data_IF_877436160114
#
_entry.id   IF_877436160114
#
_cell.length_a   1.000
_cell.length_b   1.000
_cell.length_c   1.000
_cell.angle_alpha   90.00
_cell.angle_beta   90.00
_cell.angle_gamma   90.00
#
_symmetry.space_group_name_H-M   'P 1'
#
loop_
_entity.id
_entity.type
_entity.pdbx_description
1 polymer ?
#
# COMPACT_ATOMS: atom_id res chain seq x y z
N UNK A 1 26.65 32.42 47.09
CA UNK A 1 25.30 30.89 47.58
C UNK A 1 24.56 30.72 46.90
N UNK A 2 24.58 30.19 45.17
CA UNK A 2 23.70 29.39 44.65
C UNK A 2 23.43 27.97 44.37
N UNK A 3 22.32 27.49 45.01
CA UNK A 3 21.82 26.03 44.62
C UNK A 3 22.26 24.97 44.18
N UNK A 4 22.96 24.82 45.19
CA UNK A 4 23.51 22.98 44.80
C UNK A 4 22.25 21.91 44.75
N UNK A 5 21.09 23.08 45.55
CA UNK A 5 19.87 21.94 45.23
C UNK A 5 19.17 21.87 43.69
N UNK A 6 19.67 22.54 42.20
CA UNK A 6 19.32 22.62 41.41
C UNK A 6 20.01 21.19 40.75
N UNK A 7 20.89 21.11 40.87
CA UNK A 7 21.80 19.54 40.20
C UNK A 7 21.18 18.59 40.70
N UNK A 8 20.52 17.93 41.88
CA UNK A 8 19.44 17.49 42.61
C UNK A 8 18.34 17.05 42.00
N UNK A 9 18.04 18.28 41.26
CA UNK A 9 16.52 17.88 41.07
C UNK A 9 16.66 17.99 39.81
N UNK A 10 17.74 17.74 38.54
CA UNK A 10 18.13 17.58 37.23
C UNK A 10 18.58 15.46 37.76
N UNK A 11 19.28 15.15 38.25
CA UNK A 11 19.10 13.91 38.40
C UNK A 11 18.10 12.52 38.54
N UNK A 12 16.81 13.36 39.44
CA UNK A 12 15.71 12.29 39.48
C UNK A 12 14.72 12.43 38.43
N UNK A 13 14.85 13.70 37.39
CA UNK A 13 14.45 12.91 36.25
C UNK A 13 14.83 11.85 35.37
N UNK A 14 16.39 11.57 35.66
CA UNK A 14 16.44 10.92 34.69
C UNK A 14 16.55 9.17 35.21
N UNK A 15 16.40 8.97 35.90
CA UNK A 15 16.47 7.66 37.17
C UNK A 15 15.67 6.57 36.59
N UNK A 16 14.21 6.80 35.81
CA UNK A 16 13.51 6.06 35.23
C UNK A 16 14.13 6.11 33.73
N UNK A 17 15.04 6.04 33.24
CA UNK A 17 15.39 5.42 31.49
C UNK A 17 16.77 4.82 31.56
N UNK A 18 17.11 4.01 32.55
CA UNK A 18 18.19 2.80 32.25
C UNK A 18 17.55 1.82 32.16
N UNK A 19 17.25 2.11 30.56
CA UNK A 19 16.73 1.24 29.50
C UNK A 19 17.19 -0.21 30.26
N UNK A 20 16.64 -1.42 30.95
CA UNK A 20 17.46 -2.77 30.62
C UNK A 20 17.94 -2.94 29.85
N UNK A 21 18.98 -3.23 28.83
CA UNK A 21 19.27 -3.74 27.83
C UNK A 21 19.72 -5.50 28.17
N UNK A 22 18.72 -5.98 27.48
CA UNK A 22 18.88 -7.74 27.96
C UNK A 22 19.90 -8.03 26.67
N UNK A 23 21.19 -8.89 27.14
CA UNK A 23 21.68 -9.59 25.95
C UNK A 23 21.65 -10.86 26.31
N UNK A 24 21.46 -11.77 25.73
CA UNK A 24 21.96 -13.58 25.56
C UNK A 24 23.50 -13.93 25.06
N UNK A 25 24.10 -14.34 26.09
CA UNK A 25 25.18 -14.65 25.51
C UNK A 25 25.46 -16.80 25.42
N UNK A 26 25.38 -17.47 24.58
CA UNK A 26 25.91 -18.70 24.73
C UNK A 26 27.14 -18.58 25.22
N UNK A 27 27.48 -19.09 26.32
CA UNK A 27 28.74 -19.80 27.04
C UNK A 27 28.72 -20.90 26.97
N UNK A 28 29.99 -21.36 26.54
CA UNK A 28 30.58 -23.01 26.81
C UNK A 28 31.83 -23.06 27.81
N UNK A 29 32.01 -23.60 28.54
CA UNK A 29 33.18 -24.32 29.12
C UNK A 29 34.54 -24.55 28.34
N UNK A 30 35.66 -23.69 28.46
CA UNK A 30 36.65 -24.09 27.64
C UNK A 30 37.67 -25.14 28.12
N UNK A 31 37.03 -25.64 29.29
CA UNK A 31 37.34 -26.84 29.86
C UNK A 31 36.03 -27.88 30.20
N UNK A 32 35.84 -28.76 29.65
CA UNK A 32 34.55 -29.38 30.28
C UNK A 32 35.19 -30.71 31.15
N UNK A 33 35.07 -30.66 32.74
CA UNK A 33 35.83 -31.62 33.15
C UNK A 33 34.70 -33.56 33.08
N UNK A 34 35.63 -34.17 33.32
CA UNK A 34 34.80 -35.35 33.00
C UNK A 34 33.92 -35.58 34.50
N UNK A 35 33.01 -35.66 34.54
CA UNK A 35 32.60 -36.36 35.90
C UNK A 35 32.99 -37.25 36.67
N UNK A 36 33.07 -36.66 38.31
CA UNK A 36 33.63 -37.78 39.12
C UNK A 36 33.27 -38.99 39.39
N UNK A 37 33.62 -40.08 39.16
CA UNK A 37 33.28 -41.27 39.21
C UNK A 37 32.48 -41.63 40.97
N UNK A 38 31.79 -42.32 41.01
CA UNK A 38 31.38 -42.88 42.39
C UNK A 38 32.16 -43.58 43.31
N UNK A 39 32.55 -43.39 44.46
CA UNK A 39 33.72 -43.51 45.01
C UNK A 39 35.21 -42.63 45.26
N UNK A 40 35.41 -41.92 43.83
CA UNK A 40 36.55 -40.98 43.86
C UNK A 40 36.28 -39.72 44.79
N UNK A 41 37.78 -39.44 45.30
CA UNK A 41 37.95 -38.43 45.97
C UNK A 41 37.13 -37.04 45.10
N UNK A 42 36.94 -36.21 45.66
CA UNK A 42 36.38 -34.76 45.12
C UNK A 42 37.88 -34.45 44.40
N UNK A 43 37.19 -33.78 43.15
CA UNK A 43 39.03 -32.92 42.64
C UNK A 43 39.10 -32.00 43.15
N UNK A 44 40.60 -31.68 42.83
CA UNK A 44 41.72 -31.27 43.69
C UNK A 44 40.58 -29.36 43.25
N UNK A 45 40.82 -28.76 44.37
CA UNK A 45 40.02 -27.36 44.58
C UNK A 45 41.37 -26.42 44.00
N UNK A 46 42.43 -26.54 43.92
CA UNK A 46 43.60 -25.39 42.82
C UNK A 46 42.62 -26.06 41.34
N UNK A 47 42.41 -26.77 40.91
CA UNK A 47 42.05 -26.82 39.25
C UNK A 47 40.35 -25.58 38.83
N UNK A 48 39.99 -25.34 40.18
CA UNK A 48 38.97 -24.76 39.73
C UNK A 48 38.76 -23.32 39.43
N UNK A 49 39.78 -22.67 39.26
CA UNK A 49 39.62 -21.54 38.29
C UNK A 49 39.86 -21.61 37.08
N UNK A 50 40.67 -22.99 36.68
CA UNK A 50 40.40 -23.24 35.16
C UNK A 50 39.16 -23.94 34.49
N UNK A 51 38.42 -24.44 35.38
CA UNK A 51 37.20 -25.28 35.17
C UNK A 51 36.08 -23.83 34.97
N UNK A 52 36.33 -23.03 35.74
CA UNK A 52 35.57 -21.78 35.71
C UNK A 52 35.52 -21.05 34.44
N UNK A 53 36.77 -21.75 33.40
CA UNK A 53 36.52 -20.60 32.10
C UNK A 53 35.67 -20.65 31.43
N UNK A 54 34.94 -19.94 31.01
CA UNK A 54 33.90 -19.89 29.90
C UNK A 54 34.26 -18.92 29.03
N UNK A 55 34.08 -19.43 27.52
CA UNK A 55 34.10 -19.13 25.86
C UNK A 55 32.99 -18.44 25.73
N UNK A 56 32.74 -17.09 25.43
CA UNK A 56 31.82 -16.59 24.12
C UNK A 56 31.80 -17.55 22.81
N UNK A 57 31.23 -18.44 22.83
CA UNK A 57 30.24 -18.76 21.39
C UNK A 57 29.50 -17.90 20.81
N UNK A 58 28.48 -17.61 20.96
CA UNK A 58 27.49 -16.68 20.45
C UNK A 58 27.25 -15.46 21.40
N UNK A 59 26.84 -14.97 20.30
CA UNK A 59 26.05 -13.26 20.76
C UNK A 59 24.52 -13.65 20.51
N UNK A 60 23.57 -13.81 20.68
CA UNK A 60 22.00 -13.99 19.94
C UNK A 60 21.76 -12.78 19.33
N UNK A 61 22.11 -11.81 20.24
CA UNK A 61 21.11 -10.44 19.78
C UNK A 61 22.06 -9.79 18.81
N UNK A 62 23.34 -10.70 18.80
CA UNK A 62 23.55 -10.29 17.05
C UNK A 62 23.19 -10.86 16.18
N UNK A 63 22.52 -11.76 15.98
CA UNK A 63 21.95 -12.31 14.84
C UNK A 63 20.52 -11.41 14.52
N UNK A 64 20.41 -11.35 13.21
CA UNK A 64 18.98 -10.65 12.85
C UNK A 64 18.13 -11.71 12.68
N UNK A 65 16.91 -11.42 13.33
CA UNK A 65 16.06 -12.97 14.08
C UNK A 65 15.52 -13.26 13.00
N UNK A 66 15.44 -12.85 11.77
CA UNK A 66 14.73 -12.98 10.12
C UNK A 66 13.78 -12.38 10.47
N UNK A 67 12.85 -12.91 9.43
CA UNK A 67 11.20 -12.87 9.15
C UNK A 67 10.14 -13.56 10.07
N UNK A 68 9.00 -13.54 9.89
CA UNK A 68 7.84 -14.01 10.97
C UNK A 68 6.84 -15.00 10.23
N UNK A 69 6.89 -15.90 9.86
CA UNK A 69 6.00 -16.89 9.40
C UNK A 69 4.10 -16.83 10.44
N UNK A 70 3.50 -16.05 9.78
CA UNK A 70 1.78 -15.70 10.02
C UNK A 70 1.35 -16.53 8.82
N UNK A 71 -0.07 -17.15 9.89
CA UNK A 71 -1.41 -17.02 8.70
C UNK A 71 -2.18 -15.87 8.78
N UNK A 72 -2.72 -15.38 8.22
CA UNK A 72 -3.59 -14.57 7.54
C UNK A 72 -4.76 -14.81 8.10
N UNK A 73 -5.67 -14.24 9.14
CA UNK A 73 -6.96 -14.49 9.23
C UNK A 73 -8.01 -13.39 8.73
N UNK A 74 -7.45 -12.45 7.79
CA UNK A 74 -8.53 -11.52 7.23
C UNK A 74 -7.23 -11.50 6.04
N UNK A 75 -8.23 -10.60 5.06
CA UNK A 75 -7.57 -10.02 3.62
C UNK A 75 -7.12 -9.01 4.09
N UNK A 76 -5.03 -9.09 4.27
CA UNK A 76 -4.38 -7.42 4.37
C UNK A 76 -3.82 -7.21 3.08
N UNK A 77 -4.55 -5.65 2.83
CA UNK A 77 -3.98 -4.93 1.76
C UNK A 77 -2.26 -5.14 1.75
N UNK A 78 -1.69 -5.46 0.50
CA UNK A 78 -0.17 -5.86 0.50
C UNK A 78 0.66 -6.81 0.86
N UNK A 79 -0.46 -7.52 1.59
CA UNK A 79 0.88 -8.46 2.40
C UNK A 79 0.02 -9.85 1.75
N UNK A 80 -1.49 -10.66 2.16
CA UNK A 80 -2.13 -11.63 1.17
C UNK A 80 -3.24 -11.31 1.63
N UNK A 81 -3.72 -12.91 1.09
CA UNK A 81 -5.08 -13.20 1.35
C UNK A 81 -5.24 -13.83 2.97
N UNK A 82 -6.64 -13.93 3.01
CA UNK A 82 -7.28 -15.09 4.42
C UNK A 82 -6.91 -16.07 4.16
N UNK A 83 -5.97 -16.54 5.10
CA UNK A 83 -5.45 -18.13 5.14
C UNK A 83 -4.42 -18.65 4.33
N UNK A 84 -4.04 -17.22 3.91
CA UNK A 84 -2.01 -17.67 3.29
C UNK A 84 -1.50 -17.56 4.27
N UNK A 85 -0.02 -18.08 4.08
CA UNK A 85 0.70 -18.69 5.39
C UNK A 85 2.06 -17.67 4.45
N UNK A 86 2.14 -16.27 4.96
CA UNK A 86 2.94 -15.28 4.77
C UNK A 86 4.57 -15.12 5.75
N UNK A 87 5.69 -14.64 4.76
CA UNK A 87 6.58 -13.69 5.58
C UNK A 87 6.87 -12.70 5.89
N UNK A 88 6.46 -12.39 7.38
CA UNK A 88 5.90 -11.01 7.44
C UNK A 88 7.74 -10.53 8.34
N UNK A 89 7.70 -9.05 7.72
CA UNK A 89 8.93 -8.00 9.50
C UNK A 89 8.30 -8.69 10.67
N UNK A 90 8.96 -9.17 11.90
CA UNK A 90 8.43 -9.20 13.19
C UNK A 90 7.57 -7.90 13.63
N UNK A 91 8.42 -6.94 12.71
CA UNK A 91 7.70 -5.51 13.88
C UNK A 91 6.49 -5.18 13.30
N UNK A 92 6.06 -5.49 11.81
CA UNK A 92 4.69 -5.96 11.34
C UNK A 92 3.64 -6.66 11.81
N UNK A 93 4.55 -7.51 11.98
CA UNK A 93 3.75 -8.58 12.37
C UNK A 93 3.12 -8.61 13.77
N UNK A 94 3.98 -8.56 14.83
CA UNK A 94 3.66 -7.89 16.74
C UNK A 94 2.82 -6.81 16.37
N UNK A 95 2.96 -5.80 15.31
CA UNK A 95 2.18 -4.88 15.93
C UNK A 95 1.30 -4.23 15.23
N UNK A 96 0.97 -4.75 14.16
CA UNK A 96 -0.11 -4.68 13.18
C UNK A 96 -1.19 -6.13 13.34
N UNK A 97 -0.58 -7.11 12.73
CA UNK A 97 -1.12 -8.22 12.54
C UNK A 97 -1.56 -8.70 13.33
N UNK A 98 -0.69 -9.58 14.53
CA UNK A 98 -1.25 -10.66 15.64
C UNK A 98 -1.90 -9.16 16.87
N UNK A 99 -1.34 -8.30 17.03
CA UNK A 99 -2.23 -7.25 18.18
C UNK A 99 -3.72 -7.07 17.58
N UNK A 100 -3.73 -6.78 16.41
CA UNK A 100 -5.28 -6.80 15.92
C UNK A 100 -5.73 -7.76 15.35
N UNK A 101 -5.28 -8.82 15.73
CA UNK A 101 -5.92 -10.01 15.29
C UNK A 101 -6.17 -10.51 13.64
N UNK A 102 -5.42 -9.83 13.00
CA UNK A 102 -5.52 -10.09 11.36
C UNK A 102 -4.99 -11.20 10.94
N UNK A 103 -4.05 -11.61 11.87
CA UNK A 103 -2.65 -13.11 11.74
C UNK A 103 -2.80 -13.68 12.98
N UNK A 104 -2.62 -15.34 12.97
CA UNK A 104 -1.37 -15.68 14.29
C UNK A 104 -0.59 -16.77 13.50
N UNK A 105 -0.12 -16.76 14.45
CA UNK A 105 1.34 -17.22 14.44
C UNK A 105 1.40 -18.92 13.46
N UNK A 106 2.23 -18.66 12.66
CA UNK A 106 2.53 -20.28 11.81
C UNK A 106 2.94 -21.62 13.02
N UNK A 107 2.23 -21.93 14.10
CA UNK A 107 1.91 -22.87 14.89
C UNK A 107 1.82 -24.50 14.24
N UNK A 108 2.38 -25.69 14.32
CA UNK A 108 1.85 -26.38 13.85
C UNK A 108 0.08 -27.19 13.67
N UNK A 109 -0.15 -26.82 15.01
CA UNK A 109 -1.48 -26.83 15.49
C UNK A 109 -2.19 -25.47 14.62
N UNK A 110 -2.32 -24.72 14.57
CA UNK A 110 -3.03 -23.59 14.04
C UNK A 110 -2.88 -23.56 12.23
N UNK A 111 -1.68 -24.37 11.57
CA UNK A 111 -1.36 -24.70 9.77
C UNK A 111 -2.92 -25.89 9.71
N UNK A 112 -2.88 -27.12 11.00
CA UNK A 112 -3.87 -28.00 10.76
C UNK A 112 -4.90 -27.32 11.19
N UNK A 113 -5.42 -26.46 11.76
CA UNK A 113 -6.85 -25.38 11.95
C UNK A 113 -7.12 -25.22 10.98
N UNK A 114 -6.44 -23.78 10.04
CA UNK A 114 -6.88 -23.31 9.48
C UNK A 114 -6.65 -24.13 8.27
N UNK A 115 -5.96 -24.84 8.31
CA UNK A 115 -6.22 -25.89 6.67
C UNK A 115 -7.64 -26.39 6.24
N UNK A 116 -8.02 -27.13 7.36
CA UNK A 116 -9.40 -27.43 7.76
C UNK A 116 -10.28 -26.15 7.41
N UNK A 117 -10.44 -25.04 7.81
CA UNK A 117 -10.86 -23.73 8.22
C UNK A 117 -10.99 -22.94 6.44
N UNK A 118 -10.03 -22.98 5.91
CA UNK A 118 -9.98 -23.26 4.12
C UNK A 118 -11.03 -23.99 3.24
N UNK A 119 -10.76 -24.93 3.68
CA UNK A 119 -11.32 -25.80 3.13
C UNK A 119 -12.66 -25.75 3.31
N UNK A 120 -13.47 -25.44 4.71
CA UNK A 120 -14.62 -25.68 4.70
C UNK A 120 -15.45 -24.49 3.86
N UNK A 121 -14.58 -23.31 4.01
CA UNK A 121 -14.81 -22.06 3.50
C UNK A 121 -14.39 -22.01 1.76
N UNK A 122 -14.00 -22.66 1.45
CA UNK A 122 -13.70 -22.90 -0.33
C UNK A 122 -14.57 -21.73 -0.97
N UNK A 123 -16.21 -22.27 -0.95
CA UNK A 123 -17.07 -21.80 -1.84
C UNK A 123 -17.12 -20.34 -1.63
N UNK A 124 -16.95 -19.55 -0.32
CA UNK A 124 -16.95 -18.48 0.29
C UNK A 124 -15.93 -17.52 -0.38
N UNK A 125 -14.73 -18.32 0.04
CA UNK A 125 -13.26 -17.75 -0.71
C UNK A 125 -13.40 -17.55 -2.54
N UNK A 126 -13.97 -18.60 -2.96
CA UNK A 126 -14.20 -18.55 -4.33
C UNK A 126 -15.16 -17.12 -4.57
N UNK A 127 -16.03 -17.22 -4.31
CA UNK A 127 -17.50 -15.60 -4.13
C UNK A 127 -16.45 -14.32 -3.98
N UNK A 128 -15.45 -14.21 -3.21
CA UNK A 128 -14.89 -13.02 -2.93
C UNK A 128 -14.11 -12.57 -4.30
N UNK A 129 -14.32 -11.52 -5.02
CA UNK A 129 -13.12 -10.72 -5.77
C UNK A 129 -12.02 -10.64 -5.43
N UNK A 130 -10.99 -11.16 -5.86
CA UNK A 130 -9.82 -10.34 -4.93
C UNK A 130 -8.93 -9.90 -6.03
N UNK A 131 -8.86 -8.17 -5.78
CA UNK A 131 -7.60 -7.38 -6.70
C UNK A 131 -6.46 -7.51 -6.42
N UNK A 132 -5.64 -7.39 -7.45
CA UNK A 132 -4.26 -8.18 -6.73
C UNK A 132 -4.05 -6.23 -6.23
N UNK A 133 -3.07 -6.41 -5.18
CA UNK A 133 -2.65 -5.09 -4.63
C UNK A 133 -2.33 -4.02 -5.38
N UNK A 134 -1.14 -4.46 -7.11
CA UNK A 134 -0.52 -3.14 -7.46
C UNK A 134 -1.57 -2.66 -8.25
N UNK A 135 -2.92 -2.87 -8.46
CA UNK A 135 -4.03 -2.17 -8.91
C UNK A 135 -4.49 -1.39 -8.09
N UNK A 136 -4.77 -2.14 -6.85
CA UNK A 136 -5.92 -1.38 -5.74
C UNK A 136 -4.86 0.31 -5.82
N UNK A 137 -3.25 0.24 -5.57
CA UNK A 137 -2.75 1.42 -5.83
C UNK A 137 -2.70 2.33 -7.23
N UNK A 138 -2.33 1.64 -8.13
CA UNK A 138 -2.51 2.13 -9.34
C UNK A 138 -4.05 2.65 -9.63
N UNK A 139 -4.89 2.75 -9.07
CA UNK A 139 -6.38 3.24 -8.70
C UNK A 139 -6.75 4.09 -7.91
N UNK A 140 -6.20 4.01 -6.79
CA UNK A 140 -5.79 5.07 -5.50
C UNK A 140 -4.95 6.53 -6.41
N UNK A 141 -3.86 6.25 -7.20
CA UNK A 141 -3.05 7.31 -7.05
C UNK A 141 -3.62 7.92 -9.00
N UNK A 142 -4.22 7.51 -9.67
CA UNK A 142 -5.06 7.23 -10.98
C UNK A 142 -6.41 8.75 -10.53
N UNK A 143 -6.91 7.87 -9.83
CA UNK A 143 -7.96 8.88 -9.16
C UNK A 143 -8.24 10.16 -8.45
N UNK A 144 -6.52 10.50 -8.00
CA UNK A 144 -6.40 11.58 -6.81
C UNK A 144 -6.03 12.32 -8.23
N UNK A 145 -5.50 11.79 -9.57
CA UNK A 145 -5.02 13.12 -10.39
C UNK A 145 -6.27 13.60 -11.44
N UNK A 146 -5.92 15.06 -11.55
CA UNK A 146 -6.87 15.55 -12.49
C UNK A 146 -6.20 16.10 -13.62
N UNK A 147 -6.71 15.34 -15.02
CA UNK A 147 -5.97 15.74 -16.00
C UNK A 147 -6.19 17.09 -16.43
N UNK A 148 -5.90 17.47 -17.15
CA UNK A 148 -5.19 18.77 -17.51
C UNK A 148 -5.61 18.55 -19.20
N UNK A 149 -6.70 18.69 -19.48
CA UNK A 149 -7.12 18.22 -20.99
C UNK A 149 -6.39 19.43 -22.27
N UNK A 150 -5.12 19.42 -22.60
CA UNK A 150 -4.48 20.71 -23.28
C UNK A 150 -5.41 20.66 -24.76
N UNK A 151 -6.27 21.69 -24.81
CA UNK A 151 -6.55 21.79 -26.38
C UNK A 151 -6.22 23.47 -26.84
N UNK A 152 -6.72 23.55 -28.04
CA UNK A 152 -5.92 24.33 -29.03
C UNK A 152 -7.01 25.52 -28.88
N UNK A 153 -6.77 27.22 -28.59
CA UNK A 153 -7.57 28.14 -28.87
C UNK A 153 -7.93 28.55 -30.39
N UNK A 154 -7.25 28.23 -30.74
CA UNK A 154 -7.36 28.78 -32.86
C UNK A 154 -7.51 27.66 -33.68
N UNK A 155 -7.10 26.09 -33.72
CA UNK A 155 -7.47 25.07 -34.51
C UNK A 155 -8.86 24.81 -33.86
N UNK A 156 -9.57 24.77 -34.70
CA UNK A 156 -10.88 23.28 -34.32
C UNK A 156 -10.33 22.08 -33.92
N UNK A 157 -11.00 21.58 -33.15
CA UNK A 157 -10.63 20.15 -32.34
C UNK A 157 -12.46 19.72 -31.87
N UNK A 158 -11.97 18.12 -31.88
CA UNK A 158 -12.82 17.69 -31.48
C UNK A 158 -12.28 16.81 -30.14
N UNK A 159 -12.97 16.93 -29.18
CA UNK A 159 -12.34 16.51 -27.86
C UNK A 159 -12.30 14.17 -28.17
N UNK A 160 -11.44 14.14 -28.69
CA UNK A 160 -11.29 12.80 -28.92
C UNK A 160 -10.07 11.67 -28.03
N UNK A 161 -9.85 10.51 -28.17
CA UNK A 161 -9.25 9.96 -27.31
C UNK A 161 -7.45 10.55 -27.45
N UNK A 162 -7.36 10.67 -28.65
CA UNK A 162 -6.10 11.31 -29.21
C UNK A 162 -5.31 12.35 -28.02
N UNK A 163 -6.48 13.46 -27.79
CA UNK A 163 -6.30 14.57 -27.25
C UNK A 163 -5.86 13.93 -25.12
N UNK A 164 -6.52 13.16 -25.19
CA UNK A 164 -6.71 12.56 -23.59
C UNK A 164 -5.38 11.85 -23.93
N UNK A 165 -5.21 11.12 -24.46
CA UNK A 165 -3.83 10.22 -24.29
C UNK A 165 -2.39 11.40 -24.10
N UNK A 166 -2.65 12.25 -25.52
CA UNK A 166 -1.27 13.71 -25.26
C UNK A 166 -1.42 13.68 -23.91
N UNK A 167 -2.19 14.38 -23.61
CA UNK A 167 -2.36 15.02 -21.60
C UNK A 167 -2.10 13.85 -21.24
N UNK A 168 -2.38 12.66 -21.03
CA UNK A 168 -1.95 11.64 -19.91
C UNK A 168 -0.46 11.47 -19.83
N UNK A 169 0.08 11.35 -21.22
CA UNK A 169 1.76 10.92 -21.68
C UNK A 169 2.47 12.43 -20.79
N UNK A 170 1.83 13.92 -21.07
CA UNK A 170 2.14 15.06 -20.64
C UNK A 170 2.62 14.85 -18.62
N UNK A 171 1.84 14.06 -18.37
CA UNK A 171 1.50 14.16 -17.02
C UNK A 171 2.18 12.80 -16.32
N UNK A 172 2.77 12.00 -17.45
CA UNK A 172 4.16 11.31 -16.97
C UNK A 172 3.37 9.44 -17.42
N UNK A 173 1.89 9.82 -17.73
CA UNK A 173 1.13 8.06 -17.24
C UNK A 173 0.98 7.76 -18.90
N UNK A 174 1.17 6.27 -19.40
CA UNK A 174 1.03 5.97 -21.08
C UNK A 174 0.58 5.14 -21.74
N UNK A 175 -0.59 5.39 -22.19
CA UNK A 175 -1.73 4.41 -21.97
C UNK A 175 -1.59 4.23 -23.76
N UNK A 176 -2.47 3.14 -23.78
CA UNK A 176 -2.82 2.44 -25.24
C UNK A 176 -4.66 3.30 -25.88
N UNK A 177 -4.10 3.56 -26.91
CA UNK A 177 -5.64 4.27 -27.00
C UNK A 177 -6.90 3.66 -26.98
N UNK A 178 -6.80 2.38 -26.64
CA UNK A 178 -8.41 1.62 -26.93
C UNK A 178 -8.44 1.61 -25.88
N UNK A 179 -7.89 1.61 -24.62
CA UNK A 179 -8.30 1.43 -23.35
C UNK A 179 -8.70 2.84 -23.06
N UNK A 180 -8.83 3.55 -23.37
CA UNK A 180 -9.74 5.05 -23.06
C UNK A 180 -10.75 5.11 -23.25
N UNK A 181 -11.63 5.52 -22.79
CA UNK A 181 -13.21 5.31 -22.68
C UNK A 181 -14.05 7.17 -22.12
N UNK A 182 -14.24 7.44 -23.25
CA UNK A 182 -15.00 8.83 -22.85
C UNK A 182 -16.57 8.67 -22.88
N UNK A 183 -16.93 9.49 -21.98
CA UNK A 183 -18.80 9.81 -22.02
C UNK A 183 -19.47 10.46 -22.72
N UNK A 184 -18.79 11.73 -23.04
CA UNK A 184 -19.39 12.64 -23.79
C UNK A 184 -18.03 12.75 -25.11
N UNK A 185 -18.50 12.13 -26.15
CA UNK A 185 -17.77 12.06 -27.76
C UNK A 185 -18.00 13.36 -28.74
N UNK A 186 -19.14 14.60 -28.42
CA UNK A 186 -19.63 15.21 -28.72
C UNK A 186 -18.95 16.65 -28.23
N UNK A 187 -17.91 17.05 -27.70
CA UNK A 187 -17.31 18.01 -27.57
C UNK A 187 -16.46 18.81 -28.80
N UNK A 188 -17.07 20.14 -29.08
CA UNK A 188 -16.18 20.24 -30.16
C UNK A 188 -15.48 21.88 -29.49
N UNK A 189 -14.41 22.44 -30.22
CA UNK A 189 -13.82 23.70 -29.82
C UNK A 189 -13.10 24.18 -31.26
N UNK A 190 -13.04 25.27 -31.26
CA UNK A 190 -12.63 26.35 -30.27
C UNK A 190 -14.07 27.05 -28.81
N UNK A 191 -14.05 26.40 -28.22
CA UNK A 191 -15.41 27.56 -27.08
C UNK A 191 -14.87 27.70 -25.93
N UNK A 192 -14.15 28.86 -25.37
CA UNK A 192 -13.28 29.70 -24.28
C UNK A 192 -14.60 29.09 -22.92
N UNK A 193 -15.55 29.20 -23.54
CA UNK A 193 -16.58 28.76 -22.40
C UNK A 193 -16.95 27.42 -21.79
N UNK A 194 -16.03 26.81 -22.13
CA UNK A 194 -15.84 25.20 -21.95
C UNK A 194 -14.04 25.10 -21.15
N UNK A 195 -13.36 26.59 -20.94
CA UNK A 195 -12.24 26.47 -20.13
C UNK A 195 -12.89 25.79 -18.92
N UNK A 196 -11.79 24.99 -18.62
CA UNK A 196 -11.80 24.61 -16.92
C UNK A 196 -13.11 23.37 -16.77
N UNK A 197 -13.86 23.43 -18.07
CA UNK A 197 -14.82 22.18 -18.02
C UNK A 197 -14.45 20.83 -17.10
N UNK A 198 -15.22 20.08 -16.06
CA UNK A 198 -14.76 18.73 -16.03
C UNK A 198 -15.44 17.72 -16.70
N UNK A 199 -14.74 16.81 -16.81
CA UNK A 199 -15.17 16.29 -17.85
C UNK A 199 -14.80 14.43 -16.96
N UNK A 200 -15.31 13.30 -17.14
CA UNK A 200 -15.30 12.03 -16.54
C UNK A 200 -14.65 11.29 -18.00
N UNK A 201 -13.93 10.18 -17.91
CA UNK A 201 -13.87 9.29 -18.60
C UNK A 201 -12.84 8.26 -18.35
N UNK A 202 -13.08 7.59 -19.00
CA UNK A 202 -12.35 6.33 -17.50
C UNK A 202 -11.20 5.59 -19.12
N UNK A 203 -10.44 5.27 -17.88
CA UNK A 203 -8.91 4.04 -18.25
C UNK A 203 -9.02 2.85 -17.92
N UNK A 204 -8.67 1.93 -18.51
CA UNK A 204 -8.99 0.76 -18.25
C UNK A 204 -7.44 -0.43 -18.42
N UNK A 205 -7.10 -0.93 -17.54
CA UNK A 205 -5.53 -1.12 -17.68
C UNK A 205 -6.17 -3.38 -16.85
N UNK A 206 -4.69 -3.30 -17.97
CA UNK A 206 -5.07 -4.84 -18.36
C UNK A 206 -6.19 -5.81 -18.79
N UNK A 207 -7.23 -4.38 -19.37
CA UNK A 207 -8.21 -5.34 -19.65
C UNK A 207 -9.03 -5.91 -18.46
N UNK A 208 -9.14 -5.42 -17.51
CA UNK A 208 -9.59 -5.74 -16.22
C UNK A 208 -10.04 -5.04 -15.66
N UNK A 209 -9.42 -3.98 -15.38
CA UNK A 209 -10.07 -2.86 -14.26
C UNK A 209 -9.42 -1.48 -14.57
N UNK A 210 -11.22 -0.88 -14.29
CA UNK A 210 -11.85 0.12 -15.00
C UNK A 210 -11.70 1.39 -13.69
N UNK A 211 -10.68 2.43 -14.26
CA UNK A 211 -10.70 3.47 -13.20
C UNK A 211 -11.18 4.49 -13.69
N UNK A 212 -12.07 5.42 -12.85
CA UNK A 212 -12.83 6.70 -13.39
C UNK A 212 -11.92 7.91 -12.54
N UNK A 213 -11.59 8.64 -13.99
CA UNK A 213 -10.53 9.42 -14.31
C UNK A 213 -11.06 10.85 -14.51
N UNK A 214 -10.97 11.89 -13.69
CA UNK A 214 -11.53 12.89 -14.29
C UNK A 214 -10.09 14.10 -14.95
N UNK A 215 -10.93 14.72 -16.15
CA UNK A 215 -10.66 15.50 -16.98
C UNK A 215 -10.71 16.67 -16.61
N UNK A 216 -9.85 18.02 -17.32
CA UNK A 216 -10.43 19.48 -16.93
C UNK A 216 -10.27 20.10 -18.36
N UNK A 217 -10.67 20.33 -19.32
CA UNK A 217 -10.68 21.10 -20.23
C UNK A 217 -9.88 22.11 -19.79
N UNK A 218 -8.12 22.86 -20.47
CA UNK A 218 -8.06 23.67 -20.81
C UNK A 218 -7.25 24.64 -21.94
N UNK A 219 -7.27 25.45 -22.68
CA UNK A 219 -7.26 26.01 -23.56
C UNK A 219 -5.82 26.94 -23.50
N UNK A 220 -5.29 26.19 -25.00
CA UNK A 220 -3.37 26.31 -25.06
C UNK A 220 -3.73 27.43 -26.37
N UNK A 221 -3.14 28.73 -26.22
CA UNK A 221 -2.36 29.11 -27.60
C UNK A 221 -1.08 29.48 -27.80
N UNK A 222 0.08 29.27 -28.93
CA UNK A 222 1.29 29.17 -28.87
C UNK A 222 1.42 31.04 -28.41
N UNK A 223 -0.12 31.85 -29.04
CA UNK A 223 0.42 33.41 -29.27
C UNK A 223 0.43 33.93 -26.92
N UNK A 224 1.60 34.23 -26.79
CA UNK A 224 1.59 34.99 -25.26
C UNK A 224 0.59 35.55 -24.86
N UNK A 225 0.34 36.35 -25.67
CA UNK A 225 -0.95 37.46 -25.83
C UNK A 225 -2.58 37.03 -25.55
N UNK A 226 -2.76 35.39 -26.08
CA UNK A 226 -3.88 35.16 -25.85
C UNK A 226 -4.16 33.57 -25.10
N UNK A 227 -2.74 33.43 -24.44
CA UNK A 227 -3.01 32.97 -23.43
C UNK A 227 -3.77 33.42 -22.10
N UNK A 228 -4.24 32.68 -21.52
CA UNK A 228 -4.96 32.53 -20.03
C UNK A 228 -4.40 32.72 -19.30
N UNK A 229 -4.13 33.67 -18.55
CA UNK A 229 -3.28 34.54 -17.37
C UNK A 229 -3.41 33.74 -16.34
N UNK A 230 -4.80 33.30 -15.71
CA UNK A 230 -4.71 32.47 -14.80
C UNK A 230 -5.30 31.15 -15.34
N UNK A 231 -4.75 30.50 -15.29
CA UNK A 231 -5.44 28.82 -15.99
C UNK A 231 -5.76 28.21 -14.67
N UNK A 232 -7.23 27.81 -14.50
CA UNK A 232 -7.65 26.88 -13.19
C UNK A 232 -6.77 25.76 -13.05
N UNK A 233 -5.82 25.37 -13.94
CA UNK A 233 -5.01 24.03 -13.67
C UNK A 233 -4.75 23.63 -11.94
N UNK A 234 -4.40 24.59 -11.30
CA UNK A 234 -3.43 24.15 -9.87
C UNK A 234 -5.54 24.04 -8.88
N UNK A 235 -6.25 24.35 -8.95
CA UNK A 235 -7.31 24.62 -8.20
C UNK A 235 -7.80 22.71 -8.09
N UNK A 236 -7.83 22.24 -7.09
CA UNK A 236 -8.35 21.13 -6.83
C UNK A 236 -10.15 21.33 -7.16
N UNK A 237 -11.05 20.59 -7.64
CA UNK A 237 -11.90 20.58 -7.67
C UNK A 237 -12.54 20.12 -6.61
N UNK A 238 -13.80 20.89 -5.93
CA UNK A 238 -14.54 20.88 -5.01
C UNK A 238 -15.82 20.26 -5.02
N UNK A 239 -16.55 19.38 -4.29
CA UNK A 239 -17.65 19.14 -3.97
C UNK A 239 -18.84 19.83 -4.99
N UNK A 240 -18.64 21.04 -4.88
CA UNK A 240 -19.48 22.17 -5.64
C UNK A 240 -19.33 22.05 -6.83
N UNK A 241 -18.27 21.52 -7.79
CA UNK A 241 -17.85 22.05 -8.85
C UNK A 241 -18.47 20.68 -9.90
N UNK A 242 -18.22 19.20 -8.67
CA UNK A 242 -19.20 17.94 -9.14
C UNK A 242 -19.83 17.90 -9.67
N UNK A 243 -20.78 18.93 -8.46
CA UNK A 243 -22.35 19.10 -8.56
C UNK A 243 -22.79 19.93 -10.01
N UNK A 244 -22.13 20.78 -10.42
CA UNK A 244 -22.18 22.30 -11.26
C UNK A 244 -22.28 21.23 -12.56
N UNK A 245 -21.17 20.25 -12.78
CA UNK A 245 -20.91 19.15 -14.14
C UNK A 245 -21.96 18.06 -13.88
N UNK A 246 -22.84 17.72 -12.99
CA UNK A 246 -23.36 16.37 -12.77
C UNK A 246 -22.38 15.25 -12.53
N UNK A 247 -21.28 15.68 -12.09
CA UNK A 247 -20.11 14.33 -12.15
C UNK A 247 -20.33 13.87 -10.33
N UNK A 248 -20.77 12.36 -10.26
CA UNK A 248 -20.79 11.59 -9.16
C UNK A 248 -19.55 10.90 -8.84
N UNK A 249 -19.28 11.31 -7.27
CA UNK A 249 -17.80 10.06 -7.21
C UNK A 249 -18.04 8.57 -7.19
N UNK A 250 -17.45 7.50 -8.14
CA UNK A 250 -17.61 6.20 -8.52
C UNK A 250 -16.24 5.81 -7.61
N UNK A 251 -16.53 4.14 -7.40
CA UNK A 251 -15.29 3.18 -7.47
C UNK A 251 -14.61 2.78 -8.35
N UNK A 252 -13.65 2.20 -8.73
CA UNK A 252 -13.16 1.58 -9.91
C UNK A 252 -13.75 0.08 -9.59
N UNK A 253 -13.65 -0.11 -10.78
CA UNK A 253 -14.21 -1.94 -10.76
C UNK A 253 -13.06 -2.68 -11.53
N UNK A 254 -13.22 -3.92 -11.43
CA UNK A 254 -12.22 -5.26 -11.32
C UNK A 254 -12.99 -6.22 -11.80
N UNK A 255 -12.94 -7.07 -13.07
CA UNK A 255 -13.14 -7.94 -13.43
C UNK A 255 -12.23 -8.75 -13.49
N UNK A 256 -12.43 -10.60 -12.67
CA UNK A 256 -11.26 -11.39 -12.80
C UNK A 256 -10.63 -11.77 -14.28
N UNK A 257 -11.68 -11.86 -15.26
CA UNK A 257 -10.77 -12.44 -16.65
C UNK A 257 -10.81 -10.78 -17.35
N UNK A 258 -9.80 -11.22 -18.43
CA UNK A 258 -9.57 -9.64 -18.94
C UNK A 258 -10.62 -10.02 -20.38
N UNK A 259 -11.45 -9.20 -20.29
CA UNK A 259 -12.37 -9.37 -21.45
C UNK A 259 -12.93 -8.05 -21.83
N UNK A 260 -11.94 -6.94 -21.28
CA UNK A 260 -12.46 -4.94 -21.41
C UNK A 260 -12.01 -5.27 -22.24
N UNK A 261 -12.42 -5.22 -23.86
CA UNK A 261 -11.63 -4.63 -25.21
C UNK A 261 -12.42 -3.24 -26.03
N UNK A 262 -11.94 -2.92 -26.75
CA UNK A 262 -11.93 -1.69 -27.15
C UNK A 262 -13.65 -1.67 -27.69
N UNK A 263 -14.70 -2.94 -28.18
CA UNK A 263 -15.76 -3.24 -28.25
C UNK A 263 -16.51 -2.90 -26.76
N UNK A 264 -16.43 -3.16 -25.87
CA UNK A 264 -17.09 -3.04 -24.41
C UNK A 264 -17.65 -1.70 -23.99
N UNK A 265 -18.90 -1.55 -23.75
CA UNK A 265 -19.50 -0.22 -23.03
C UNK A 265 -19.16 -0.35 -22.07
N UNK A 266 -17.68 0.37 -21.34
CA UNK A 266 -17.27 0.64 -20.42
C UNK A 266 -18.12 2.05 -19.81
N UNK A 267 -18.38 2.50 -20.74
CA UNK A 267 -19.35 3.62 -20.17
C UNK A 267 -21.03 2.98 -19.36
N UNK A 268 -21.32 2.35 -20.29
CA UNK A 268 -22.80 1.95 -20.05
C UNK A 268 -22.98 1.09 -18.65
N UNK A 269 -21.92 0.63 -18.59
CA UNK A 269 -21.80 -0.32 -17.19
C UNK A 269 -21.68 0.24 -15.99
N UNK A 270 -20.48 1.56 -15.63
CA UNK A 270 -20.19 2.52 -14.89
C UNK A 270 -21.55 3.16 -14.82
N UNK A 271 -22.48 3.84 -15.49
CA UNK A 271 -23.70 4.40 -15.62
C UNK A 271 -24.71 3.55 -14.76
N UNK A 272 -25.01 2.06 -14.90
CA UNK A 272 -25.57 1.09 -14.58
C UNK A 272 -25.41 0.99 -13.23
N UNK A 273 -23.87 0.67 -12.95
CA UNK A 273 -23.13 1.52 -11.00
C UNK A 273 -24.08 2.17 -10.85
N UNK A 274 -23.92 3.70 -11.34
CA UNK A 274 -24.28 4.66 -10.71
C UNK A 274 -25.71 4.52 -10.16
N UNK A 275 -26.05 3.84 -10.73
CA UNK A 275 -27.65 3.52 -10.27
C UNK A 275 -28.30 2.99 -9.55
N UNK A 276 -27.67 1.57 -9.39
CA UNK A 276 -27.72 0.89 -8.34
C UNK A 276 -26.96 1.20 -6.80
N UNK A 277 -26.09 2.09 -7.06
CA UNK A 277 -25.45 2.63 -6.07
C UNK A 277 -26.25 4.05 -5.35
N UNK A 278 -27.76 4.00 -6.03
CA UNK A 278 -27.98 5.48 -5.46
C UNK A 278 -29.70 4.86 -4.70
#
# INVERSE_FOLDING_TARGET
MLSVSLFKRLSNLTNNTILQYRFTWVLRRVLTPEPTQPGYMQRNPAEHPDLMKLEVVEIEDLKSPGPLKVILLKDVEGIGNQFDVVEVNRRLARTNLLLTQKAAYASPFNLQYYAEMKEKMKDELEKRIRIPYDYILLGRELIKKVISLRVSMENPWLLDKLVVKASLRQEGVEIIDDMIFLENKNLRGPNIELEAHLLRFYVVVCNQYIIPMIGRICHTSSDESKQVLYPETTRMPTKEDFKKYGIVEEQPYFTEKAEILEDFDVVGLMMQRRQDNK
#
